data_IF_897245823981
#
_entry.id   IF_897245823981
#
_cell.length_a   1.000
_cell.length_b   1.000
_cell.length_c   1.000
_cell.angle_alpha   90.00
_cell.angle_beta   90.00
_cell.angle_gamma   90.00
#
_symmetry.space_group_name_H-M   'P 1'
#
loop_
_entity.id
_entity.type
_entity.pdbx_description
1 polymer ?
#
# COMPACT_ATOMS: atom_id res chain seq x y z
N UNK A 1 -0.30 -19.82 -37.03
CA UNK A 1 1.04 -19.09 -36.42
C UNK A 1 0.42 -17.44 -36.18
N UNK A 2 -0.31 -16.94 -36.61
CA UNK A 2 -0.76 -15.55 -36.20
C UNK A 2 -1.67 -15.68 -34.71
N UNK A 3 -1.98 -16.94 -34.41
CA UNK A 3 -2.64 -16.72 -32.81
C UNK A 3 -2.05 -16.93 -32.07
N UNK A 4 -0.49 -16.95 -32.35
CA UNK A 4 0.12 -17.08 -30.80
C UNK A 4 0.73 -15.57 -30.46
N UNK A 5 0.62 -14.82 -31.60
CA UNK A 5 1.30 -13.19 -31.55
C UNK A 5 -0.01 -12.42 -30.84
N UNK A 6 -1.45 -13.12 -30.86
CA UNK A 6 -2.50 -12.60 -30.27
C UNK A 6 -2.03 -12.54 -28.49
N UNK A 7 -2.73 -13.68 -28.47
CA UNK A 7 -2.16 -14.11 -26.93
C UNK A 7 -0.99 -13.16 -26.48
N UNK A 8 0.19 -13.42 -26.80
CA UNK A 8 1.23 -12.53 -26.27
C UNK A 8 1.02 -11.09 -26.22
N UNK A 9 -0.01 -10.37 -27.16
CA UNK A 9 0.11 -8.73 -27.00
C UNK A 9 -1.15 -9.00 -25.75
N UNK A 10 -1.99 -9.92 -25.63
CA UNK A 10 -3.04 -9.95 -24.71
C UNK A 10 -2.27 -9.76 -23.02
N UNK A 11 -1.61 -10.83 -22.67
CA UNK A 11 -0.58 -10.79 -21.54
C UNK A 11 0.03 -9.50 -21.66
N UNK A 12 0.65 -8.56 -22.46
CA UNK A 12 1.18 -7.30 -22.06
C UNK A 12 0.58 -6.40 -21.57
N UNK A 13 -0.73 -6.69 -22.60
CA UNK A 13 -1.58 -5.63 -21.84
C UNK A 13 -2.34 -5.80 -20.53
N UNK A 14 -2.69 -6.87 -19.88
CA UNK A 14 -2.74 -6.85 -18.59
C UNK A 14 -2.02 -6.75 -17.73
N UNK A 15 -0.47 -6.96 -18.63
CA UNK A 15 0.81 -6.76 -17.75
C UNK A 15 1.00 -4.90 -17.13
N UNK A 16 0.33 -4.29 -18.46
CA UNK A 16 0.20 -2.94 -18.52
C UNK A 16 -0.54 -2.03 -17.55
N UNK A 17 -1.96 -3.11 -17.51
CA UNK A 17 -3.08 -2.33 -17.01
C UNK A 17 -2.41 -2.75 -15.37
N UNK A 18 -1.85 -3.35 -14.90
CA UNK A 18 -1.75 -4.01 -13.27
C UNK A 18 -0.59 -2.70 -12.94
N UNK A 19 0.10 -2.17 -13.73
CA UNK A 19 1.71 -1.77 -13.44
C UNK A 19 1.09 -0.18 -13.76
N UNK A 20 -0.18 0.17 -14.39
CA UNK A 20 -0.62 1.95 -14.06
C UNK A 20 -1.30 1.81 -12.87
N UNK A 21 -1.34 1.10 -12.02
CA UNK A 21 -1.99 1.17 -10.68
C UNK A 21 -1.44 2.51 -9.97
N UNK A 22 -2.14 3.49 -9.73
CA UNK A 22 -1.77 5.32 -9.59
C UNK A 22 -0.65 5.15 -8.48
N UNK A 23 -0.05 6.03 -9.09
CA UNK A 23 1.41 6.16 -7.66
C UNK A 23 1.07 7.86 -7.98
N UNK A 24 1.02 8.25 -6.33
CA UNK A 24 0.80 9.46 -5.55
C UNK A 24 2.11 10.26 -5.64
N UNK A 25 2.98 11.15 -6.04
CA UNK A 25 4.07 12.07 -5.76
C UNK A 25 3.56 12.66 -4.19
N UNK A 26 4.52 12.70 -3.58
CA UNK A 26 4.34 13.71 -2.67
C UNK A 26 4.64 14.91 -3.06
N UNK A 27 4.16 16.25 -2.08
CA UNK A 27 4.70 17.71 -2.74
C UNK A 27 5.82 17.86 -2.12
N UNK A 28 6.40 17.22 -1.52
CA UNK A 28 7.67 17.56 -0.81
C UNK A 28 8.71 16.85 -2.13
N UNK A 29 8.44 16.38 -2.57
CA UNK A 29 9.06 15.44 -4.13
C UNK A 29 9.75 16.83 -4.68
N UNK A 30 11.31 16.13 -5.16
CA UNK A 30 12.27 17.01 -6.26
C UNK A 30 11.01 16.94 -7.69
N UNK A 31 11.72 18.05 -8.21
CA UNK A 31 10.48 18.49 -9.52
C UNK A 31 10.92 17.14 -10.76
N UNK A 32 12.29 16.69 -10.31
CA UNK A 32 12.45 15.80 -11.49
C UNK A 32 11.69 14.48 -11.26
N UNK A 33 11.73 14.04 -9.66
CA UNK A 33 10.69 13.05 -9.74
C UNK A 33 8.83 13.01 -10.23
N UNK A 34 8.71 14.19 -9.97
CA UNK A 34 7.37 14.62 -10.24
C UNK A 34 6.99 14.51 -11.82
N UNK A 35 8.23 15.00 -12.79
CA UNK A 35 8.25 15.17 -14.03
C UNK A 35 8.35 13.41 -14.51
N UNK A 36 9.28 12.80 -13.78
CA UNK A 36 9.13 11.70 -14.31
C UNK A 36 7.90 10.85 -13.96
N UNK A 37 7.56 10.46 -12.94
CA UNK A 37 6.10 9.89 -12.65
C UNK A 37 5.00 10.78 -13.56
N UNK A 38 4.64 11.84 -13.88
CA UNK A 38 4.11 12.29 -14.58
C UNK A 38 3.90 11.30 -16.66
N UNK A 39 5.63 11.77 -16.82
CA UNK A 39 5.57 10.88 -17.85
C UNK A 39 5.65 9.99 -17.95
N UNK A 40 5.41 8.51 -16.81
CA UNK A 40 5.56 7.27 -16.63
C UNK A 40 6.96 7.10 -16.85
N UNK A 41 7.39 7.87 -16.43
CA UNK A 41 9.01 7.36 -16.60
C UNK A 41 9.27 6.75 -15.08
N UNK A 42 10.58 5.56 -14.76
CA UNK A 42 10.61 5.61 -13.23
C UNK A 42 11.31 6.74 -12.37
N UNK A 43 11.11 7.08 -11.03
CA UNK A 43 11.86 7.91 -10.53
C UNK A 43 13.55 7.70 -9.95
N UNK A 44 14.36 8.24 -10.02
CA UNK A 44 15.71 7.93 -9.64
C UNK A 44 15.98 6.30 -9.09
N UNK A 45 15.26 6.29 -7.98
CA UNK A 45 15.49 4.63 -7.22
C UNK A 45 14.26 3.65 -7.60
N UNK A 46 13.80 4.09 -8.59
CA UNK A 46 12.56 3.27 -8.90
C UNK A 46 11.38 3.50 -8.44
N UNK A 47 10.87 2.54 -9.07
CA UNK A 47 8.66 3.11 -8.58
C UNK A 47 8.71 1.56 -7.05
N UNK A 48 8.37 2.30 -6.34
CA UNK A 48 7.75 1.34 -4.97
C UNK A 48 6.82 0.90 -5.28
N UNK A 49 7.03 -0.41 -4.79
CA UNK A 49 6.32 -1.62 -5.12
C UNK A 49 6.25 -2.73 -3.58
N UNK A 50 4.58 -2.78 -3.49
CA UNK A 50 4.39 -3.52 -2.50
C UNK A 50 4.26 -5.13 -3.19
N UNK A 51 4.70 -5.91 -2.38
CA UNK A 51 5.05 -7.71 -2.57
C UNK A 51 3.81 -8.22 -1.79
N UNK A 52 4.26 -8.20 -0.93
CA UNK A 52 3.32 -8.75 0.01
C UNK A 52 2.40 -8.07 1.05
N UNK A 53 1.25 -8.59 1.41
CA UNK A 53 0.84 -7.83 2.86
C UNK A 53 -0.06 -8.93 3.76
N UNK A 54 0.54 -9.28 4.65
CA UNK A 54 -0.12 -10.30 5.23
C UNK A 54 -0.14 -10.11 6.69
N UNK A 55 -2.08 -10.40 6.86
CA UNK A 55 -2.17 -10.28 8.12
C UNK A 55 -2.66 -11.42 9.17
N UNK A 56 -1.95 -11.44 9.95
CA UNK A 56 -2.04 -12.24 11.26
C UNK A 56 -3.36 -12.71 12.18
N UNK A 57 -3.84 -11.10 12.23
CA UNK A 57 -5.11 -10.63 12.78
C UNK A 57 -6.35 -11.13 12.70
N UNK A 58 -7.05 -10.94 12.84
CA UNK A 58 -8.58 -11.05 12.12
C UNK A 58 -8.80 -9.69 11.74
N UNK A 59 -9.81 -9.86 10.20
CA UNK A 59 -10.06 -8.48 9.84
C UNK A 59 -11.32 -7.67 10.52
N UNK A 60 -11.71 -8.25 11.16
CA UNK A 60 -13.30 -7.88 12.47
C UNK A 60 -11.96 -6.96 13.37
N UNK A 61 -11.96 -5.53 13.79
CA UNK A 61 -11.91 -4.95 15.00
C UNK A 61 -12.44 -4.51 15.75
N UNK A 62 -11.82 -5.12 16.61
CA UNK A 62 -12.56 -4.67 18.26
C UNK A 62 -11.38 -4.00 19.22
N UNK A 63 -12.24 -3.18 20.12
CA UNK A 63 -11.26 -2.87 20.82
C UNK A 63 -10.47 -3.55 21.95
N UNK A 64 -9.63 -2.97 22.32
CA UNK A 64 -8.25 -4.15 22.99
C UNK A 64 -7.87 -5.37 22.51
N UNK A 65 -8.09 -5.80 20.96
CA UNK A 65 -7.89 -6.75 20.24
C UNK A 65 -6.37 -5.88 19.20
N UNK A 66 -5.60 -6.75 18.85
CA UNK A 66 -4.29 -6.27 17.76
C UNK A 66 -4.40 -6.14 16.52
N UNK A 67 -4.18 -5.39 15.80
CA UNK A 67 -4.27 -5.57 14.43
C UNK A 67 -2.35 -5.97 14.03
N UNK A 68 -2.56 -6.99 13.61
CA UNK A 68 -0.82 -7.64 13.31
C UNK A 68 -0.72 -7.84 11.93
N UNK A 69 0.24 -7.44 10.81
CA UNK A 69 0.54 -7.29 9.90
C UNK A 69 2.28 -7.45 9.66
N UNK A 70 2.21 -7.93 8.58
CA UNK A 70 3.68 -7.75 7.92
C UNK A 70 3.51 -7.56 6.54
N UNK A 71 4.30 -6.48 5.74
CA UNK A 71 4.13 -5.87 4.79
C UNK A 71 6.10 -6.28 4.11
N UNK A 72 5.31 -6.58 2.86
CA UNK A 72 7.19 -7.11 2.01
C UNK A 72 7.24 -5.88 0.71
N UNK A 73 8.24 -5.43 0.99
CA UNK A 73 7.99 -4.08 -0.17
C UNK A 73 9.39 -4.63 -1.13
N UNK A 74 9.59 -3.40 -2.10
CA UNK A 74 10.53 -3.25 -3.03
C UNK A 74 11.56 -2.60 -2.04
N UNK A 75 12.92 -2.69 -2.11
CA UNK A 75 14.23 -2.30 -0.99
C UNK A 75 14.27 -0.43 -0.82
N UNK A 76 13.66 0.03 -1.88
CA UNK A 76 13.66 1.74 -2.20
C UNK A 76 12.49 2.21 -1.48
N UNK A 77 11.29 1.76 -0.89
CA UNK A 77 10.65 1.56 0.02
C UNK A 77 11.04 2.09 1.40
N UNK A 78 11.18 3.40 2.64
CA UNK A 78 11.32 3.58 3.71
C UNK A 78 10.48 4.07 4.38
N UNK A 79 8.82 3.80 4.46
CA UNK A 79 8.22 4.34 5.18
C UNK A 79 6.94 3.74 4.74
N UNK A 80 6.25 2.80 5.57
CA UNK A 80 5.06 2.09 5.35
C UNK A 80 3.97 2.67 6.44
N UNK A 81 2.51 3.04 5.89
CA UNK A 81 1.70 3.36 6.94
C UNK A 81 0.46 2.55 6.87
N UNK A 82 -0.26 2.13 7.49
CA UNK A 82 -1.45 1.55 7.47
C UNK A 82 -3.03 3.16 8.06
N UNK A 83 -3.76 3.26 6.67
CA UNK A 83 -4.61 4.60 6.80
C UNK A 83 -5.75 3.96 7.06
N UNK A 84 -6.75 4.35 7.72
CA UNK A 84 -8.57 4.45 8.35
C UNK A 84 -8.92 5.55 8.44
N UNK A 85 -9.69 6.03 7.48
CA UNK A 85 -10.18 6.93 7.78
C UNK A 85 -9.78 8.73 7.64
N UNK A 86 -9.38 9.00 9.23
CA UNK A 86 -8.63 10.17 9.50
C UNK A 86 -7.86 10.14 10.02
N UNK A 87 -7.24 8.76 10.65
CA UNK A 87 -5.80 8.40 10.97
C UNK A 87 -5.14 7.31 10.52
N UNK A 88 -3.71 7.50 10.35
CA UNK A 88 -2.60 6.74 10.12
C UNK A 88 -1.61 6.26 11.29
N UNK A 89 -1.36 5.20 11.18
CA UNK A 89 -0.79 3.83 11.70
C UNK A 89 0.54 3.75 11.21
N UNK A 90 1.91 4.64 11.60
CA UNK A 90 3.28 4.38 11.07
C UNK A 90 3.50 2.43 11.03
N UNK A 91 4.09 2.17 10.16
CA UNK A 91 5.08 0.65 10.74
C UNK A 91 5.70 0.48 10.86
N UNK A 92 6.52 -0.57 11.82
CA UNK A 92 7.65 -0.53 12.59
C UNK A 92 8.74 -0.98 11.00
N UNK A 93 9.91 -0.51 10.46
CA UNK A 93 10.55 -1.16 9.92
C UNK A 93 11.71 -2.28 10.01
N UNK A 94 11.45 -3.21 9.67
CA UNK A 94 12.22 -4.79 10.34
C UNK A 94 13.60 -4.65 9.35
N UNK A 95 13.75 -4.18 8.15
CA UNK A 95 15.01 -4.37 7.35
C UNK A 95 14.47 -3.81 6.40
N UNK A 96 15.65 -4.06 5.30
CA UNK A 96 14.85 -3.51 4.01
C UNK A 96 13.79 -4.31 3.50
N UNK A 97 13.24 -3.47 2.95
CA UNK A 97 11.69 -4.18 1.94
C UNK A 97 10.78 -4.71 3.21
N UNK A 98 10.88 -4.85 4.38
CA UNK A 98 10.42 -5.59 5.39
C UNK A 98 9.48 -4.67 6.35
N UNK A 99 8.52 -4.54 6.95
CA UNK A 99 7.90 -3.76 7.53
C UNK A 99 6.78 -4.99 8.41
N UNK A 100 6.51 -4.10 9.56
CA UNK A 100 5.33 -4.93 10.35
C UNK A 100 4.56 -3.59 11.55
N UNK A 101 3.23 -4.23 11.99
CA UNK A 101 2.72 -3.76 12.53
C UNK A 101 2.05 -4.31 13.55
N UNK A 102 1.86 -4.26 15.02
CA UNK A 102 1.57 -4.46 15.99
C UNK A 102 0.44 -3.54 16.41
N UNK A 103 -1.35 -3.04 16.58
CA UNK A 103 -1.51 -2.26 16.99
C UNK A 103 -2.64 -2.48 17.57
N UNK A 104 -2.57 -2.14 18.97
CA UNK A 104 -3.75 -2.09 19.91
C UNK A 104 -5.32 -1.53 18.70
N UNK A 105 -6.42 -1.99 18.77
CA UNK A 105 -7.18 -1.05 18.30
C UNK A 105 -7.67 -0.70 19.52
N UNK A 106 -8.35 1.02 19.55
CA UNK A 106 -8.89 1.27 20.71
C UNK A 106 -9.99 1.58 20.60
N UNK A 107 -10.70 1.62 21.88
CA UNK A 107 -12.11 2.20 21.89
C UNK A 107 -12.56 3.03 21.35
N UNK A 108 -13.31 3.15 20.25
CA UNK A 108 -14.22 4.44 18.82
C UNK A 108 -15.54 4.29 19.12
N UNK A 109 -15.82 5.40 19.18
CA UNK A 109 -17.79 6.45 19.13
C UNK A 109 -17.94 5.23 18.34
N UNK A 110 -19.80 5.67 18.73
CA UNK A 110 -20.61 4.33 17.57
C UNK A 110 -20.76 4.37 16.11
N UNK A 111 -19.90 5.44 15.80
CA UNK A 111 -20.31 6.67 14.36
C UNK A 111 -18.94 5.88 13.95
N UNK A 112 -18.06 5.43 14.41
CA UNK A 112 -17.04 4.05 13.76
C UNK A 112 -17.44 2.64 13.77
N UNK A 113 -18.47 2.28 14.14
CA UNK A 113 -18.93 0.97 13.77
C UNK A 113 -19.20 0.92 12.26
N UNK A 114 -19.01 -0.05 11.77
CA UNK A 114 -19.35 -0.76 10.58
C UNK A 114 -18.17 -1.18 9.05
N UNK A 115 -18.01 -0.64 8.11
CA UNK A 115 -17.27 -1.46 7.34
C UNK A 115 -15.96 -0.58 6.81
N UNK A 116 -14.74 -0.47 6.71
CA UNK A 116 -13.71 0.65 5.90
C UNK A 116 -12.92 0.02 5.38
N UNK A 117 -12.06 1.37 4.65
CA UNK A 117 -11.51 0.33 3.88
C UNK A 117 -10.03 0.59 4.65
N UNK A 118 -9.06 -0.21 4.90
CA UNK A 118 -7.61 -0.14 5.26
C UNK A 118 -6.44 -0.30 4.08
N UNK A 119 -6.14 1.48 4.13
CA UNK A 119 -5.62 1.71 3.07
C UNK A 119 -3.95 1.31 3.84
N UNK A 120 -3.10 0.40 3.21
CA UNK A 120 -1.57 0.63 3.26
C UNK A 120 -0.69 0.94 2.38
N UNK A 121 -0.23 2.01 2.74
CA UNK A 121 0.86 2.93 1.58
C UNK A 121 2.18 2.88 1.92
N UNK A 122 2.88 2.11 1.03
CA UNK A 122 4.30 2.53 0.50
C UNK A 122 4.83 3.69 0.14
N UNK A 123 5.81 4.29 0.83
CA UNK A 123 6.42 5.57 0.43
C UNK A 123 8.29 5.11 -0.20
N UNK A 124 8.52 5.26 -1.38
CA UNK A 124 9.92 4.98 -1.63
C UNK A 124 10.66 6.29 -1.26
N UNK A 125 11.70 6.10 -1.42
CA UNK A 125 13.09 7.49 -0.75
C UNK A 125 13.08 8.14 -1.73
N UNK A 126 12.05 8.54 -3.00
CA UNK A 126 12.16 9.32 -3.90
C UNK A 126 10.95 10.37 -3.50
N UNK A 127 9.75 9.61 -2.83
CA UNK A 127 8.52 10.17 -2.23
C UNK A 127 7.42 10.04 -3.01
N UNK A 128 7.57 9.07 -3.48
CA UNK A 128 6.72 8.28 -4.66
C UNK A 128 5.51 7.11 -3.82
N UNK A 129 4.46 6.81 -3.54
CA UNK A 129 3.44 6.45 -2.75
C UNK A 129 3.18 5.24 -3.60
N UNK A 130 2.21 4.19 -3.25
CA UNK A 130 1.67 3.15 -3.91
C UNK A 130 1.28 2.84 -2.73
N UNK A 131 -0.24 2.30 -3.12
CA UNK A 131 -1.26 1.93 -1.71
C UNK A 131 -1.93 0.35 -2.31
N UNK A 132 -2.19 -0.24 -1.07
CA UNK A 132 -3.56 -1.11 -1.60
C UNK A 132 -4.51 -1.11 -0.30
N UNK A 133 -5.60 -1.53 -0.50
CA UNK A 133 -7.08 -1.22 -0.07
C UNK A 133 -7.10 -2.77 0.50
N UNK A 134 -8.25 -3.32 1.96
CA UNK A 134 -8.32 -3.85 2.60
C UNK A 134 -9.45 -3.84 3.36
N UNK A 135 -10.86 -4.27 2.89
CA UNK A 135 -11.77 -4.29 3.59
C UNK A 135 -11.60 -4.78 4.86
N UNK A 136 -11.93 -3.81 6.14
CA UNK A 136 -12.34 -4.04 7.95
C UNK A 136 -13.47 -3.75 8.20
N UNK A 137 -13.63 -4.71 9.53
CA UNK A 137 -15.20 -4.31 10.55
C UNK A 137 -14.62 -3.66 11.53
N UNK A 138 -15.56 -2.74 12.10
CA UNK A 138 -15.45 -2.52 13.24
C UNK A 138 -16.12 -2.73 14.21
N UNK A 139 -16.12 -3.23 14.71
CA UNK A 139 -17.41 -3.71 15.87
C UNK A 139 -16.75 -4.33 17.74
N UNK A 140 -17.94 -3.66 18.53
CA UNK A 140 -17.85 -3.68 20.13
C UNK A 140 -17.66 -5.34 20.20
N UNK A 141 -18.44 -6.09 19.82
CA UNK A 141 -18.26 -7.43 20.37
C UNK A 141 -18.14 -8.48 18.91
#
# INVERSE_FOLDING_TARGET
MLRSSLIVLLVALLTGVASAESYVVSPKATDETKAAVAAGRPPEHGFPEIHDVAFTSSPELRPGTSLVATVVTSPNVVYVEGRVKYWNVPFHQAGPGKFDIDYRVPFLPPGALGHWDLEVIARSVDGVEVKRTFPVTYRYF
#
